data_IF_289961441491
#
_entry.id   IF_289961441491
#
_cell.length_a   1.000
_cell.length_b   1.000
_cell.length_c   1.000
_cell.angle_alpha   90.00
_cell.angle_beta   90.00
_cell.angle_gamma   90.00
#
_symmetry.space_group_name_H-M   'P 1'
#
loop_
_entity.id
_entity.type
_entity.pdbx_description
1 polymer ?
#
# COMPACT_ATOMS: atom_id res chain seq x y z
N UNK A 1 -32.03 27.70 -19.99
CA UNK A 1 -30.86 28.13 -20.76
C UNK A 1 -29.68 28.23 -19.52
N UNK A 2 -29.84 29.30 -18.82
CA UNK A 2 -29.04 29.43 -17.85
C UNK A 2 -28.42 28.61 -16.98
N UNK A 3 -29.25 26.86 -17.13
CA UNK A 3 -28.63 25.78 -16.29
C UNK A 3 -27.99 25.39 -17.34
N UNK A 4 -27.67 24.79 -18.43
CA UNK A 4 -26.77 24.79 -19.04
C UNK A 4 -25.34 25.57 -19.15
N UNK A 5 -25.71 26.71 -19.64
CA UNK A 5 -24.07 27.53 -18.82
C UNK A 5 -23.64 26.85 -17.57
N UNK A 6 -24.23 27.04 -16.79
CA UNK A 6 -24.13 26.50 -15.15
C UNK A 6 -23.18 25.46 -15.55
N UNK A 7 -23.93 24.91 -16.21
CA UNK A 7 -22.98 22.83 -16.50
C UNK A 7 -21.97 22.75 -17.31
N UNK A 8 -22.06 23.75 -18.19
CA UNK A 8 -20.64 23.91 -19.56
C UNK A 8 -19.47 24.54 -18.42
N UNK A 9 -19.92 25.56 -17.76
CA UNK A 9 -18.51 26.30 -17.05
C UNK A 9 -18.09 25.65 -15.65
N UNK A 10 -18.96 24.56 -15.52
CA UNK A 10 -18.65 24.16 -14.04
C UNK A 10 -17.49 22.93 -15.20
N UNK A 11 -17.92 22.13 -15.86
CA UNK A 11 -17.58 20.95 -17.08
C UNK A 11 -16.12 21.64 -17.43
N UNK A 12 -16.18 22.99 -17.78
CA UNK A 12 -14.56 23.41 -17.86
C UNK A 12 -13.97 23.65 -17.17
N UNK A 13 -14.23 24.12 -16.10
CA UNK A 13 -13.31 24.43 -14.89
C UNK A 13 -12.64 23.12 -14.45
N UNK A 14 -13.21 22.11 -14.36
CA UNK A 14 -12.95 20.59 -14.13
C UNK A 14 -11.89 19.81 -15.03
N UNK A 15 -11.95 20.19 -16.53
CA UNK A 15 -11.30 20.18 -17.58
C UNK A 15 -10.00 20.79 -17.90
N UNK A 16 -10.22 22.04 -17.19
CA UNK A 16 -9.10 23.13 -17.09
C UNK A 16 -8.03 22.53 -15.41
N UNK A 17 -8.66 22.16 -14.23
CA UNK A 17 -8.06 21.66 -13.48
C UNK A 17 -7.83 20.37 -13.44
N UNK A 18 -8.16 19.12 -14.33
CA UNK A 18 -7.75 18.22 -14.17
C UNK A 18 -6.18 17.92 -14.23
N UNK A 19 -5.66 18.49 -15.34
CA UNK A 19 -4.49 18.54 -15.80
C UNK A 19 -3.11 19.32 -14.26
N UNK A 20 -3.79 19.67 -13.46
CA UNK A 20 -2.74 20.63 -12.61
C UNK A 20 -3.36 19.35 -11.27
N UNK A 21 -4.52 19.10 -11.08
CA UNK A 21 -4.89 17.91 -9.97
C UNK A 21 -4.16 16.63 -9.80
N UNK A 22 -4.23 15.98 -11.52
CA UNK A 22 -3.13 14.57 -12.14
C UNK A 22 -2.11 14.49 -11.27
N UNK A 23 -0.86 15.74 -11.55
CA UNK A 23 0.00 15.49 -11.22
C UNK A 23 0.91 15.98 -9.96
N UNK A 24 -0.13 16.67 -9.25
CA UNK A 24 -0.09 16.67 -7.50
C UNK A 24 -0.52 15.36 -6.85
N UNK A 25 -1.18 14.76 -7.63
CA UNK A 25 -1.62 13.66 -7.04
C UNK A 25 -0.45 12.30 -6.53
N UNK A 26 0.28 12.76 -8.13
CA UNK A 26 1.56 11.73 -8.03
C UNK A 26 2.50 12.41 -7.44
N UNK A 27 2.58 13.63 -7.26
CA UNK A 27 3.89 13.87 -6.48
C UNK A 27 3.56 13.80 -4.32
N UNK A 28 2.05 13.95 -4.86
CA UNK A 28 1.87 13.44 -3.19
C UNK A 28 2.11 12.44 -2.62
N UNK A 29 1.89 11.37 -3.54
CA UNK A 29 2.12 9.36 -3.46
C UNK A 29 3.67 9.36 -3.54
N UNK A 30 4.57 10.22 -4.29
CA UNK A 30 6.02 9.99 -3.95
C UNK A 30 6.62 10.63 -2.36
N UNK A 31 6.41 11.37 -2.59
CA UNK A 31 6.30 12.56 -1.23
C UNK A 31 5.90 11.48 0.23
N UNK A 32 4.68 10.83 0.05
CA UNK A 32 4.13 9.75 1.32
C UNK A 32 5.29 8.12 1.04
N UNK A 33 5.53 8.06 0.10
CA UNK A 33 6.26 7.02 -0.39
C UNK A 33 7.65 7.00 0.74
N UNK A 34 8.69 8.44 0.23
CA UNK A 34 9.56 9.26 0.79
C UNK A 34 9.54 9.10 1.75
N UNK A 35 8.53 9.55 2.61
CA UNK A 35 7.96 9.81 4.16
C UNK A 35 8.29 8.32 4.43
N UNK A 36 7.61 7.29 4.73
CA UNK A 36 7.67 5.95 5.37
C UNK A 36 9.19 5.49 4.77
N UNK A 37 9.65 5.69 3.86
CA UNK A 37 10.96 4.97 3.22
C UNK A 37 11.98 5.86 4.54
N UNK A 38 11.88 6.82 5.13
CA UNK A 38 12.70 7.25 6.07
C UNK A 38 12.08 6.93 7.34
N UNK A 39 10.86 6.90 7.93
CA UNK A 39 10.31 6.48 8.73
C UNK A 39 11.09 5.10 9.29
N UNK A 40 10.74 4.18 8.25
CA UNK A 40 11.39 2.62 8.19
C UNK A 40 13.38 2.83 8.42
N UNK A 41 13.92 3.70 7.44
CA UNK A 41 15.11 3.44 8.20
C UNK A 41 15.66 3.74 9.38
N UNK A 42 14.49 4.52 10.23
CA UNK A 42 15.05 5.03 11.85
C UNK A 42 14.18 3.86 12.73
N UNK A 43 13.23 2.78 11.72
CA UNK A 43 12.59 1.83 12.70
C UNK A 43 12.96 0.36 13.47
N UNK A 44 13.12 0.45 14.87
CA UNK A 44 13.63 -0.35 15.31
C UNK A 44 13.01 -1.67 15.55
N UNK A 45 12.62 -3.35 14.77
CA UNK A 45 11.61 -4.05 14.96
C UNK A 45 11.61 -4.14 16.68
N UNK A 46 10.25 -4.47 17.08
CA UNK A 46 9.54 -4.65 18.04
C UNK A 46 9.56 -6.30 18.54
N UNK A 47 10.07 -7.24 17.76
CA UNK A 47 10.29 -8.81 17.68
C UNK A 47 11.77 -8.89 18.46
N UNK A 48 12.63 -8.47 16.95
CA UNK A 48 13.73 -8.53 16.93
C UNK A 48 14.67 -7.33 17.28
N UNK A 49 14.67 -6.41 17.86
CA UNK A 49 15.42 -5.38 17.69
C UNK A 49 16.55 -4.81 16.66
N UNK A 50 16.67 -5.66 15.43
CA UNK A 50 17.27 -4.91 14.46
C UNK A 50 16.45 -3.25 13.74
N UNK A 51 17.35 -2.79 13.28
CA UNK A 51 17.03 -1.86 12.18
C UNK A 51 16.17 -2.70 11.06
N UNK A 52 15.17 -2.17 11.04
CA UNK A 52 14.32 -2.80 9.42
C UNK A 52 14.99 -1.87 8.18
N UNK A 53 14.92 -0.78 8.40
CA UNK A 53 15.66 -0.25 7.07
C UNK A 53 14.36 -0.36 5.68
N UNK A 54 14.64 1.07 4.69
CA UNK A 54 14.10 0.65 3.27
C UNK A 54 13.96 -0.77 2.98
N UNK A 55 14.65 -1.65 3.13
CA UNK A 55 14.70 -2.94 3.08
C UNK A 55 13.39 -3.52 3.27
N UNK A 56 12.86 -3.53 4.09
CA UNK A 56 11.56 -4.05 5.18
C UNK A 56 10.53 -3.62 3.96
N UNK A 57 10.17 -2.19 3.84
CA UNK A 57 9.55 -1.65 2.29
C UNK A 57 9.12 -2.63 0.91
N UNK A 58 10.46 -2.76 0.85
CA UNK A 58 10.97 -3.22 -0.58
C UNK A 58 10.54 -4.92 -0.16
N UNK A 59 10.86 -5.67 0.59
CA UNK A 59 10.35 -7.04 0.85
C UNK A 59 8.80 -7.02 1.15
N UNK A 60 7.85 -6.39 1.56
CA UNK A 60 6.64 -6.13 1.72
C UNK A 60 6.31 -5.67 0.15
N UNK A 61 6.28 -4.61 -0.79
CA UNK A 61 6.33 -4.52 -2.11
C UNK A 61 6.72 -6.06 -3.01
N UNK A 62 7.41 -6.90 -2.46
CA UNK A 62 8.10 -8.07 -3.40
C UNK A 62 6.95 -8.66 -3.28
N UNK A 63 6.48 -8.95 -1.75
CA UNK A 63 5.74 -10.17 -1.41
C UNK A 63 4.24 -9.99 -1.57
N UNK A 64 3.95 -8.91 -2.00
CA UNK A 64 2.27 -8.09 -2.47
C UNK A 64 2.44 -8.40 -4.23
N UNK A 65 3.34 -7.69 -4.78
CA UNK A 65 3.55 -8.22 -6.13
C UNK A 65 3.42 -9.50 -6.29
N UNK A 66 4.11 -10.79 -5.94
CA UNK A 66 3.88 -11.80 -5.65
C UNK A 66 2.52 -12.33 -5.86
N UNK A 67 1.85 -12.27 -4.77
CA UNK A 67 0.70 -12.49 -3.65
C UNK A 67 -0.50 -12.03 -5.43
N UNK A 68 -0.43 -10.89 -5.76
CA UNK A 68 -1.06 -10.54 -6.52
C UNK A 68 -1.05 -11.12 -7.94
N UNK A 69 0.21 -11.31 -8.03
CA UNK A 69 0.27 -12.14 -9.23
C UNK A 69 -0.16 -13.61 -9.56
N UNK A 70 -0.32 -14.28 -8.65
CA UNK A 70 -0.78 -15.44 -7.65
C UNK A 70 -2.29 -15.45 -8.07
N UNK A 71 -3.12 -14.44 -7.39
CA UNK A 71 -4.33 -14.33 -7.65
C UNK A 71 -4.44 -13.65 -8.60
N UNK A 72 -4.29 -12.43 -9.99
CA UNK A 72 -4.38 -12.86 -11.34
C UNK A 72 -4.52 -14.08 -11.95
N UNK A 73 -3.22 -14.88 -11.64
CA UNK A 73 -3.23 -16.42 -12.34
C UNK A 73 -4.09 -17.46 -12.30
N UNK A 74 -4.62 -17.45 -10.83
CA UNK A 74 -6.10 -18.27 -10.47
C UNK A 74 -7.18 -17.56 -10.62
N UNK A 75 -7.84 -16.57 -11.01
CA UNK A 75 -8.75 -15.43 -10.77
C UNK A 75 -9.57 -15.56 -12.51
N UNK A 76 -10.70 -16.05 -12.44
CA UNK A 76 -11.49 -16.13 -14.06
C UNK A 76 -11.10 -14.62 -14.37
N UNK A 77 -10.77 -14.25 -15.82
CA UNK A 77 -11.06 -12.92 -16.73
C UNK A 77 -11.71 -11.88 -16.53
N UNK A 78 -13.28 -12.82 -15.98
CA UNK A 78 -14.51 -12.25 -15.76
C UNK A 78 -14.86 -11.10 -14.54
N UNK A 79 -14.09 -11.84 -13.40
CA UNK A 79 -13.90 -11.52 -12.26
C UNK A 79 -13.38 -10.71 -11.84
N UNK A 80 -14.18 -9.29 -11.39
CA UNK A 80 -13.82 -8.13 -10.53
C UNK A 80 -13.16 -8.26 -9.30
N UNK A 81 -12.19 -8.12 -8.80
CA UNK A 81 -11.40 -8.30 -7.75
C UNK A 81 -10.57 -7.25 -6.85
N UNK A 82 -11.57 -6.88 -5.78
CA UNK A 82 -10.73 -5.63 -4.91
C UNK A 82 -9.12 -6.58 -3.97
N UNK A 83 -7.99 -5.71 -4.61
CA UNK A 83 -7.26 -6.41 -3.97
C UNK A 83 -6.76 -4.89 -2.84
N UNK A 84 -6.30 -5.71 -1.22
CA UNK A 84 -6.16 -4.37 -0.18
C UNK A 84 -5.12 -4.91 0.09
N UNK A 85 -4.25 -4.20 0.06
CA UNK A 85 -2.70 -4.51 1.04
C UNK A 85 -2.91 -4.23 2.02
N UNK A 86 -2.47 -5.28 3.11
CA UNK A 86 -2.47 -5.19 4.40
C UNK A 86 -1.04 -5.43 5.37
N UNK A 87 0.00 -5.41 4.53
CA UNK A 87 0.80 -5.51 5.17
C UNK A 87 1.99 -4.31 4.33
N UNK A 88 2.76 -2.89 5.00
CA UNK A 88 3.28 -2.12 3.96
C UNK A 88 4.82 -2.41 4.91
N UNK A 89 5.11 -3.17 5.83
CA UNK A 89 6.86 -3.67 5.55
C UNK A 89 7.02 -5.11 6.24
N UNK A 90 8.24 -5.73 6.11
CA UNK A 90 8.60 -6.52 6.89
C UNK A 90 9.96 -6.83 7.61
N UNK A 91 10.21 -6.85 8.38
CA UNK A 91 11.80 -7.25 9.04
C UNK A 91 12.31 -8.45 8.72
N UNK A 92 13.68 -7.72 7.58
CA UNK A 92 14.54 -8.72 7.47
C UNK A 92 15.13 -9.77 7.81
N UNK A 93 15.25 -9.64 9.51
CA UNK A 93 15.23 -10.47 9.95
C UNK A 93 14.85 -11.39 10.70
N UNK A 94 13.68 -11.27 11.00
CA UNK A 94 12.69 -12.01 11.18
C UNK A 94 11.38 -12.19 10.76
N UNK A 95 10.97 -11.98 9.63
CA UNK A 95 9.84 -11.87 9.07
C UNK A 95 8.47 -10.89 9.68
N UNK A 96 8.66 -10.62 10.70
CA UNK A 96 7.62 -9.86 11.32
C UNK A 96 6.94 -9.28 10.58
N UNK A 97 5.49 -8.98 10.59
CA UNK A 97 5.07 -8.26 9.20
C UNK A 97 4.62 -6.40 10.17
N UNK A 98 4.74 -5.75 9.30
CA UNK A 98 4.13 -4.63 10.25
C UNK A 98 3.25 -4.06 8.78
N UNK A 99 1.98 -3.39 9.66
CA UNK A 99 0.86 -1.92 9.31
C UNK A 99 1.37 -0.58 9.24
N UNK A 100 1.72 0.27 8.32
CA UNK A 100 1.74 1.75 8.45
C UNK A 100 0.49 2.20 8.98
N UNK A 101 0.28 2.98 10.41
CA UNK A 101 -0.05 3.89 10.88
C UNK A 101 -0.65 5.01 10.20
N UNK A 102 -1.03 5.50 9.62
CA UNK A 102 -0.74 7.24 9.58
C UNK A 102 -1.30 8.15 10.47
N UNK A 103 -2.24 7.67 11.16
CA UNK A 103 -2.13 8.41 12.16
C UNK A 103 -1.17 8.63 13.54
N UNK A 104 -0.60 7.87 13.47
CA UNK A 104 0.44 7.36 14.81
C UNK A 104 2.19 8.12 13.82
N UNK A 105 2.47 8.20 12.50
CA UNK A 105 2.85 8.04 12.17
C UNK A 105 3.93 6.82 12.28
N UNK A 106 3.50 5.55 12.72
CA UNK A 106 4.59 4.66 13.42
C UNK A 106 4.25 3.14 12.22
N UNK A 107 4.85 2.11 12.66
CA UNK A 107 5.01 0.92 12.13
C UNK A 107 4.14 0.41 13.34
N UNK A 108 3.00 -0.45 12.81
CA UNK A 108 2.87 -1.32 14.52
C UNK A 108 2.68 -2.75 13.40
N UNK A 109 2.77 -3.76 14.59
CA UNK A 109 2.66 -5.56 14.52
C UNK A 109 1.71 -5.85 13.71
N UNK A 110 1.70 -5.88 12.63
CA UNK A 110 -0.07 -7.01 11.86
C UNK A 110 -0.45 -7.98 13.23
N UNK A 111 -1.36 -7.18 13.44
CA UNK A 111 -2.50 -8.79 14.38
C UNK A 111 -2.73 -9.75 13.17
N UNK A 112 -2.20 -10.98 13.30
CA UNK A 112 -2.78 -11.58 12.24
C UNK A 112 -4.00 -12.40 13.01
N UNK A 113 -5.22 -12.08 12.61
CA UNK A 113 -6.25 -12.77 13.15
C UNK A 113 -6.46 -13.92 12.55
N UNK A 114 -7.07 -14.62 13.48
CA UNK A 114 -6.47 -16.30 13.45
C UNK A 114 -7.61 -16.80 12.28
N UNK A 115 -8.50 -16.00 11.59
CA UNK A 115 -9.79 -16.03 10.26
C UNK A 115 -8.17 -15.78 8.80
N UNK A 116 -7.48 -15.40 9.18
CA UNK A 116 -6.92 -14.75 7.76
C UNK A 116 -5.59 -15.80 7.73
N UNK A 117 -5.18 -16.73 8.74
CA UNK A 117 -4.27 -17.67 9.07
C UNK A 117 -4.51 -18.76 8.63
N UNK A 118 -6.13 -19.23 8.15
CA UNK A 118 -6.51 -20.29 7.36
C UNK A 118 -6.67 -19.68 5.76
N UNK A 119 -6.73 -19.04 5.42
CA UNK A 119 -7.02 -18.83 3.94
C UNK A 119 -5.60 -17.80 3.37
N UNK A 120 -4.23 -17.43 4.44
CA UNK A 120 -3.12 -17.22 3.56
C UNK A 120 -2.27 -18.85 3.41
N UNK A 121 -2.06 -18.96 1.89
CA UNK A 121 -1.17 -20.39 1.62
C UNK A 121 0.21 -19.92 2.96
N UNK A 122 0.41 -21.27 3.19
CA UNK A 122 1.40 -20.92 4.09
C UNK A 122 2.81 -21.48 3.15
N UNK A 123 3.82 -20.61 3.47
CA UNK A 123 5.26 -20.31 2.52
C UNK A 123 5.69 -21.75 3.43
N UNK A 124 5.42 -22.75 2.97
CA UNK A 124 6.55 -23.92 3.41
C UNK A 124 8.04 -23.66 3.51
N UNK A 125 8.48 -23.47 4.13
CA UNK A 125 9.95 -23.53 4.23
C UNK A 125 10.70 -24.89 3.62
N UNK A 126 11.48 -24.28 2.19
CA UNK A 126 12.13 -25.30 1.85
C UNK A 126 13.90 -24.72 2.28
#
# INVERSE_FOLDING_TARGET
>A
MIKNIRECIIVLIFILLLPILVPFSLLKNQLEKRKRGQLASRFVCLECGNMIGVEAIRLADERWSEIVKIIMSKSDPGIRLRLVRTVDAICPHCCCQYRFRETEQTFVVREVSPEWERLEPKQDSE
#
